data_IF_792789834344
#
_entry.id   IF_792789834344
#
_cell.length_a   1.000
_cell.length_b   1.000
_cell.length_c   1.000
_cell.angle_alpha   90.00
_cell.angle_beta   90.00
_cell.angle_gamma   90.00
#
_symmetry.space_group_name_H-M   'P 1'
#
loop_
_entity.id
_entity.type
_entity.pdbx_description
1 polymer ?
#
# COMPACT_ATOMS: atom_id res chain seq x y z
N UNK A 1 -31.14 -5.74 11.16
CA UNK A 1 -30.33 -4.79 10.38
C UNK A 1 -28.84 -5.06 10.10
N UNK A 2 -28.24 -6.09 9.35
CA UNK A 2 -27.11 -5.83 9.37
C UNK A 2 -26.49 -5.25 8.37
N UNK A 3 -25.10 -4.32 8.28
CA UNK A 3 -24.43 -3.38 7.56
C UNK A 3 -24.29 -4.87 5.76
N UNK A 4 -24.40 -4.33 4.54
CA UNK A 4 -24.28 -5.50 3.47
C UNK A 4 -23.81 -4.64 2.37
N UNK A 5 -22.52 -4.72 1.98
CA UNK A 5 -21.72 -3.99 0.96
C UNK A 5 -22.65 -3.97 -0.64
N UNK A 6 -23.07 -4.82 -0.72
CA UNK A 6 -23.61 -4.89 -2.00
C UNK A 6 -25.29 -4.38 -2.44
N UNK A 7 -25.75 -4.43 -1.33
CA UNK A 7 -27.19 -3.71 -0.76
C UNK A 7 -27.37 -2.24 -1.29
N UNK A 8 -28.08 -1.79 -2.30
CA UNK A 8 -27.74 -0.36 -2.96
C UNK A 8 -28.82 0.67 -2.39
N UNK A 9 -29.48 0.64 -1.18
CA UNK A 9 -29.98 1.53 -0.61
C UNK A 9 -28.94 2.10 0.38
N UNK A 10 -28.34 0.85 1.44
CA UNK A 10 -27.71 0.73 2.03
C UNK A 10 -26.27 1.95 1.97
N UNK A 11 -25.31 1.23 0.95
CA UNK A 11 -24.80 1.60 0.55
C UNK A 11 -25.23 3.33 -0.43
N UNK A 12 -25.87 3.77 -0.48
CA UNK A 12 -26.27 4.95 -1.37
C UNK A 12 -26.55 6.06 0.08
N UNK A 13 -27.26 5.50 1.53
CA UNK A 13 -27.09 5.93 2.68
C UNK A 13 -25.53 6.24 2.81
N UNK A 14 -25.00 5.43 3.35
CA UNK A 14 -23.39 5.30 3.78
C UNK A 14 -22.87 6.66 2.94
N UNK A 15 -23.00 6.37 1.71
CA UNK A 15 -22.23 7.30 0.68
C UNK A 15 -23.06 8.94 0.76
N UNK A 16 -24.03 8.85 0.73
CA UNK A 16 -24.42 10.40 1.10
C UNK A 16 -23.90 10.94 2.59
N UNK A 17 -23.89 10.37 3.14
CA UNK A 17 -23.94 10.95 5.06
C UNK A 17 -21.72 10.98 4.90
N UNK A 18 -21.16 10.00 4.28
CA UNK A 18 -19.47 10.28 4.21
C UNK A 18 -19.28 11.18 3.25
N UNK A 19 -19.94 11.83 1.94
CA UNK A 19 -19.74 12.77 1.59
C UNK A 19 -20.27 13.94 2.12
N UNK A 20 -21.80 14.14 2.86
CA UNK A 20 -21.83 15.31 3.96
C UNK A 20 -20.69 15.72 4.42
N UNK A 21 -20.22 14.69 5.26
CA UNK A 21 -19.09 14.00 6.26
C UNK A 21 -18.03 15.19 5.97
N UNK A 22 -17.54 14.55 4.67
CA UNK A 22 -16.44 15.36 3.91
C UNK A 22 -16.36 16.67 3.54
N UNK A 23 -17.76 17.24 3.13
CA UNK A 23 -17.86 18.65 3.02
C UNK A 23 -17.54 19.24 4.17
N UNK A 24 -18.48 18.87 5.58
CA UNK A 24 -18.39 19.88 6.35
C UNK A 24 -16.72 19.65 6.86
N UNK A 25 -15.75 19.27 6.67
CA UNK A 25 -14.55 19.03 6.66
C UNK A 25 -13.64 19.34 6.18
N UNK A 26 -14.10 19.87 4.77
CA UNK A 26 -13.52 20.56 3.83
C UNK A 26 -12.61 19.14 3.04
N UNK A 27 -13.16 18.11 2.91
CA UNK A 27 -12.33 16.94 2.33
C UNK A 27 -12.93 16.78 1.26
N UNK A 28 -12.57 16.48 0.56
CA UNK A 28 -12.47 16.41 -1.11
C UNK A 28 -13.78 14.89 -1.26
N UNK A 29 -15.32 14.95 -1.72
CA UNK A 29 -16.05 14.25 -1.53
C UNK A 29 -15.27 13.17 -2.75
N UNK A 30 -16.04 11.62 -2.58
CA UNK A 30 -15.96 10.43 -3.41
C UNK A 30 -17.32 10.23 -4.21
N UNK A 31 -16.64 9.50 -4.98
CA UNK A 31 -17.93 8.72 -5.92
C UNK A 31 -18.57 7.42 -4.95
N UNK A 32 -19.39 7.38 -5.42
CA UNK A 32 -20.12 5.87 -4.94
C UNK A 32 -19.15 4.36 -4.94
N UNK A 33 -18.68 4.81 -5.59
CA UNK A 33 -17.34 3.14 -6.15
C UNK A 33 -16.20 3.56 -5.61
N UNK A 34 -15.90 4.40 -5.14
CA UNK A 34 -14.33 4.54 -4.09
C UNK A 34 -15.06 3.86 -2.75
N UNK A 35 -16.16 4.81 -2.09
CA UNK A 35 -16.93 4.74 -0.79
C UNK A 35 -17.09 3.23 -0.64
N UNK A 36 -18.01 2.57 -1.64
CA UNK A 36 -18.16 1.39 -1.89
C UNK A 36 -16.42 0.39 -1.24
N UNK A 37 -15.68 0.87 -2.30
CA UNK A 37 -14.29 0.20 -2.21
C UNK A 37 -13.90 0.50 -0.64
N UNK A 38 -14.18 1.33 -0.02
CA UNK A 38 -13.70 2.10 1.37
C UNK A 38 -14.39 1.41 2.60
N UNK A 39 -15.44 1.28 2.32
CA UNK A 39 -16.61 0.63 3.21
C UNK A 39 -16.42 -0.58 3.59
N UNK A 40 -15.80 -1.54 2.58
CA UNK A 40 -16.20 -2.67 2.22
C UNK A 40 -14.69 -3.39 3.14
N UNK A 41 -13.50 -3.09 3.13
CA UNK A 41 -12.26 -2.86 3.84
C UNK A 41 -12.58 -2.37 4.98
N UNK A 42 -13.75 -2.04 5.63
CA UNK A 42 -13.37 -1.66 7.11
C UNK A 42 -13.36 -2.88 8.44
N UNK A 43 -11.93 -2.56 8.81
CA UNK A 43 -11.80 -3.42 9.80
C UNK A 43 -12.35 -2.99 11.48
N UNK A 44 -12.68 -2.91 11.91
CA UNK A 44 -13.31 -2.76 13.69
C UNK A 44 -11.82 -2.93 14.18
N UNK A 45 -11.18 -1.71 14.76
CA UNK A 45 -10.17 -1.29 15.60
C UNK A 45 -10.89 -1.86 17.49
N UNK A 46 -9.57 -2.52 18.33
CA UNK A 46 -9.98 -3.00 19.35
C UNK A 46 -8.72 -2.37 20.67
N UNK A 47 -8.58 -1.58 21.23
CA UNK A 47 -7.74 -0.88 21.87
C UNK A 47 -6.51 -1.70 22.58
N UNK A 48 -7.11 -3.10 23.08
CA UNK A 48 -6.28 -4.10 23.44
C UNK A 48 -5.08 -4.84 22.35
N UNK A 49 -5.66 -5.11 20.99
CA UNK A 49 -5.26 -5.19 20.22
C UNK A 49 -3.62 -4.58 19.84
N UNK A 50 -3.80 -3.24 19.61
CA UNK A 50 -2.67 -2.11 20.08
C UNK A 50 -1.85 -2.16 20.76
N UNK A 51 -2.18 -2.13 22.17
CA UNK A 51 -1.66 -2.39 23.44
C UNK A 51 -0.65 -3.92 23.23
N UNK A 52 -1.17 -4.88 22.96
CA UNK A 52 -0.27 -5.75 22.68
C UNK A 52 0.35 -5.95 21.81
N UNK A 53 0.29 -5.89 20.30
CA UNK A 53 1.06 -5.54 19.18
C UNK A 53 2.43 -4.05 19.53
N UNK A 54 2.01 -3.71 20.02
CA UNK A 54 2.89 -2.69 21.02
C UNK A 54 3.61 -2.87 21.73
N UNK A 55 3.70 -3.64 22.99
CA UNK A 55 4.42 -4.25 23.65
C UNK A 55 4.85 -5.40 22.80
N UNK A 56 4.90 -6.47 22.00
CA UNK A 56 5.49 -7.18 20.87
C UNK A 56 6.43 -6.51 20.46
N UNK A 57 5.93 -5.17 19.62
CA UNK A 57 7.22 -4.56 18.68
C UNK A 57 8.17 -3.91 19.73
N UNK A 58 8.32 -3.89 21.23
CA UNK A 58 9.12 -3.12 21.94
C UNK A 58 10.29 -4.68 22.86
N UNK A 59 9.55 -5.25 22.68
CA UNK A 59 9.88 -6.40 22.72
C UNK A 59 10.96 -6.93 21.90
N UNK A 60 10.55 -7.11 20.79
CA UNK A 60 11.48 -7.37 19.38
C UNK A 60 12.85 -6.18 19.53
N UNK A 61 12.49 -5.65 19.67
CA UNK A 61 13.35 -4.04 19.28
C UNK A 61 14.43 -4.13 20.68
N UNK A 62 14.28 -4.55 22.31
CA UNK A 62 15.23 -4.99 22.87
C UNK A 62 16.26 -6.13 22.78
N UNK A 63 16.13 -6.78 21.79
CA UNK A 63 16.75 -8.15 21.30
C UNK A 63 17.72 -7.61 20.14
N UNK A 64 17.12 -6.53 19.02
CA UNK A 64 18.02 -5.24 18.05
C UNK A 64 19.01 -5.30 19.02
N UNK A 65 18.77 -3.86 20.04
CA UNK A 65 19.14 -3.53 20.48
C UNK A 65 20.58 -4.50 21.29
N UNK A 66 20.20 -5.47 22.25
CA UNK A 66 20.92 -5.73 22.38
C UNK A 66 21.88 -7.25 22.01
N UNK A 67 22.28 -6.83 20.58
CA UNK A 67 23.14 -7.53 19.99
C UNK A 67 22.25 -9.54 19.66
N UNK A 68 21.14 -9.21 20.10
CA UNK A 68 20.66 -10.64 19.43
C UNK A 68 19.87 -10.70 18.78
N UNK A 69 20.00 -10.72 17.62
CA UNK A 69 19.21 -10.51 16.43
C UNK A 69 18.88 -11.70 15.91
N UNK A 70 19.75 -12.81 16.05
CA UNK A 70 19.18 -14.14 15.31
C UNK A 70 18.17 -14.72 16.41
N UNK A 71 17.64 -13.98 17.60
CA UNK A 71 16.71 -14.87 18.42
C UNK A 71 15.08 -13.41 17.90
N UNK A 72 15.33 -12.99 17.27
CA UNK A 72 13.99 -12.01 16.60
C UNK A 72 12.73 -12.88 16.18
N UNK A 73 11.67 -12.63 16.41
CA UNK A 73 10.74 -13.54 15.53
C UNK A 73 10.00 -12.64 14.70
N UNK A 74 9.09 -12.99 14.09
CA UNK A 74 7.99 -12.93 13.21
C UNK A 74 6.63 -12.84 13.97
N UNK A 75 5.79 -12.45 15.47
CA UNK A 75 5.07 -12.68 15.65
C UNK A 75 3.56 -12.52 15.31
N UNK A 76 2.61 -13.31 15.39
CA UNK A 76 1.70 -12.95 15.20
C UNK A 76 0.32 -13.27 16.27
N UNK A 77 -0.24 -12.29 16.50
CA UNK A 77 -1.77 -12.52 17.38
C UNK A 77 -2.50 -13.02 16.51
N UNK A 78 -3.47 -14.16 17.69
CA UNK A 78 -4.96 -15.08 16.74
C UNK A 78 -5.71 -14.39 18.04
N UNK A 79 -6.70 -14.56 17.50
CA UNK A 79 -8.11 -14.46 18.05
C UNK A 79 -8.81 -16.03 18.54
N UNK A 80 -7.85 -16.86 18.38
CA UNK A 80 -8.69 -18.17 18.80
C UNK A 80 -6.83 -19.06 19.40
N UNK A 81 -6.52 -19.66 20.15
CA UNK A 81 -5.51 -20.34 19.92
C UNK A 81 -5.26 -21.61 18.43
N UNK A 82 -3.64 -21.53 18.23
CA UNK A 82 -4.14 -22.37 16.83
C UNK A 82 -3.75 -23.77 17.60
N UNK A 83 -3.88 -25.05 16.73
CA UNK A 83 -3.87 -26.11 16.77
C UNK A 83 -2.90 -26.92 17.94
N UNK A 84 -1.98 -25.55 18.19
CA UNK A 84 -0.95 -26.11 18.97
C UNK A 84 -1.32 -25.62 20.48
N UNK A 85 -2.25 -24.71 21.18
CA UNK A 85 -2.64 -24.13 22.10
C UNK A 85 -2.12 -22.72 22.07
N UNK A 86 -1.39 -21.84 20.80
CA UNK A 86 -0.89 -20.87 21.07
C UNK A 86 -1.79 -19.69 20.56
N UNK A 87 -1.65 -18.39 21.19
CA UNK A 87 -2.16 -17.53 20.69
C UNK A 87 -1.52 -16.65 19.48
N UNK A 88 -0.01 -16.55 20.99
CA UNK A 88 0.91 -15.71 19.72
C UNK A 88 1.84 -16.78 19.27
N UNK A 89 1.41 -16.61 17.92
CA UNK A 89 2.34 -17.43 16.72
C UNK A 89 3.58 -16.86 16.22
N UNK A 90 4.64 -17.48 16.95
CA UNK A 90 6.07 -16.88 16.16
C UNK A 90 6.67 -17.75 15.42
N UNK A 91 7.26 -17.28 14.06
CA UNK A 91 7.81 -17.86 13.23
C UNK A 91 9.12 -16.84 13.06
N UNK A 92 10.17 -17.33 12.41
CA UNK A 92 11.08 -16.93 12.19
C UNK A 92 10.93 -16.35 10.89
N UNK A 93 12.02 -14.55 10.92
CA UNK A 93 11.90 -14.36 9.90
C UNK A 93 12.19 -14.10 9.10
N UNK A 94 11.28 -14.11 7.70
CA UNK A 94 11.32 -14.24 5.82
C UNK A 94 13.04 -14.19 5.57
N UNK A 95 13.67 -15.07 4.96
CA UNK A 95 14.67 -14.71 3.80
C UNK A 95 14.33 -13.24 2.81
N UNK A 96 15.29 -12.73 2.44
CA UNK A 96 15.55 -11.71 1.42
C UNK A 96 14.82 -12.53 0.05
N UNK A 97 13.63 -12.34 -0.66
CA UNK A 97 13.44 -12.91 -1.66
C UNK A 97 13.84 -12.38 -3.04
N UNK A 98 15.19 -13.46 -4.12
CA UNK A 98 15.82 -12.75 -5.30
C UNK A 98 14.76 -12.32 -5.84
N UNK A 99 13.99 -12.28 -6.19
CA UNK A 99 12.56 -11.64 -7.26
C UNK A 99 11.95 -10.31 -6.86
N UNK A 100 12.27 -9.79 -5.76
CA UNK A 100 11.98 -8.67 -5.15
C UNK A 100 12.22 -7.75 -6.29
N UNK A 101 11.58 -6.98 -6.77
CA UNK A 101 11.79 -5.92 -7.45
C UNK A 101 11.97 -4.09 -6.35
N UNK A 102 12.32 -4.54 -4.95
CA UNK A 102 12.63 -3.84 -3.93
C UNK A 102 14.12 -4.23 -3.45
N UNK A 103 14.04 -4.98 -2.93
CA UNK A 103 15.50 -5.65 -1.93
C UNK A 103 16.33 -6.46 -3.02
N UNK A 104 15.79 -6.66 -3.99
CA UNK A 104 16.92 -7.09 -4.83
C UNK A 104 18.33 -6.78 -5.16
N UNK A 105 19.63 -7.59 -5.58
CA UNK A 105 20.67 -7.12 -5.98
C UNK A 105 20.02 -6.85 -7.50
N UNK A 106 19.28 -6.95 -8.60
CA UNK A 106 18.81 -7.35 -9.65
C UNK A 106 17.08 -6.82 -9.21
N UNK A 107 16.83 -5.59 -9.72
CA UNK A 107 15.10 -5.13 -9.57
C UNK A 107 14.68 -4.61 -10.87
N UNK A 108 13.70 -5.39 -11.39
CA UNK A 108 13.40 -5.32 -13.11
C UNK A 108 11.70 -5.50 -12.56
N UNK A 109 10.91 -4.59 -13.16
CA UNK A 109 9.54 -5.00 -13.31
C UNK A 109 9.16 -4.84 -14.37
N UNK A 110 7.79 -5.95 -15.47
CA UNK A 110 7.77 -5.37 -16.71
C UNK A 110 6.47 -4.79 -16.92
N UNK A 111 6.12 -4.13 -17.68
CA UNK A 111 5.14 -3.15 -17.76
C UNK A 111 4.60 -3.73 -19.10
N UNK A 112 3.20 -4.06 -19.56
CA UNK A 112 2.62 -4.30 -20.46
C UNK A 112 1.68 -2.90 -21.01
N UNK A 113 1.64 -2.25 -21.70
CA UNK A 113 1.05 -1.40 -22.21
C UNK A 113 0.72 -0.92 -23.30
N UNK A 114 -0.55 -0.52 -24.00
CA UNK A 114 -0.49 0.34 -25.42
C UNK A 114 0.32 1.80 -25.31
N UNK A 115 1.35 2.04 -26.37
CA UNK A 115 2.68 2.89 -26.29
C UNK A 115 1.86 3.79 -27.00
N UNK A 116 0.34 3.93 -27.48
CA UNK A 116 -0.05 4.79 -28.42
C UNK A 116 -0.77 5.39 -27.24
N UNK A 117 -1.23 4.78 -26.20
CA UNK A 117 -2.54 5.22 -25.47
C UNK A 117 -2.00 5.99 -24.28
N UNK A 118 -0.29 4.98 -23.49
CA UNK A 118 -0.12 5.90 -22.34
C UNK A 118 0.37 7.07 -23.29
N UNK A 119 0.56 8.00 -21.65
CA UNK A 119 1.28 9.47 -21.76
C UNK A 119 2.14 8.84 -20.91
N UNK A 120 3.58 10.00 -20.81
CA UNK A 120 4.21 10.23 -19.90
C UNK A 120 4.04 10.15 -18.42
N UNK A 121 2.97 11.10 -18.53
CA UNK A 121 2.09 11.29 -16.95
C UNK A 121 1.71 10.49 -16.92
N UNK A 122 0.92 9.62 -17.59
CA UNK A 122 -0.08 8.11 -17.04
C UNK A 122 1.32 7.48 -16.40
N UNK A 123 2.00 7.05 -17.02
CA UNK A 123 3.00 6.28 -16.69
C UNK A 123 4.22 6.97 -15.29
N UNK A 124 4.20 8.27 -15.11
CA UNK A 124 4.83 8.83 -13.89
C UNK A 124 3.47 9.04 -12.96
N UNK A 125 2.32 9.22 -12.77
CA UNK A 125 1.72 9.22 -11.94
C UNK A 125 0.56 7.23 -11.46
N UNK A 126 0.46 6.94 -12.43
CA UNK A 126 -0.08 6.00 -12.52
C UNK A 126 0.76 4.67 -12.02
N UNK A 127 1.52 4.33 -12.97
CA UNK A 127 2.73 3.08 -12.58
C UNK A 127 3.89 3.54 -11.49
N UNK A 128 4.50 4.64 -11.50
CA UNK A 128 5.73 4.62 -10.72
C UNK A 128 5.43 5.55 -9.42
N UNK A 129 4.38 6.38 -9.25
CA UNK A 129 4.13 6.64 -8.38
C UNK A 129 2.93 6.73 -7.02
N UNK A 130 2.32 5.92 -8.05
CA UNK A 130 0.66 4.99 -7.37
C UNK A 130 1.23 3.52 -7.50
N UNK A 131 1.32 2.58 -8.47
CA UNK A 131 1.91 1.16 -7.99
C UNK A 131 2.82 0.96 -7.48
N UNK A 132 3.78 1.78 -7.76
CA UNK A 132 5.12 1.36 -7.61
C UNK A 132 6.36 2.65 -6.22
N UNK A 133 5.28 2.96 -5.91
CA UNK A 133 4.98 3.69 -4.59
C UNK A 133 6.91 4.81 -4.64
N UNK A 134 6.89 5.13 -5.88
CA UNK A 134 8.29 6.01 -5.79
C UNK A 134 7.35 7.62 -5.59
N UNK A 135 8.61 8.41 -5.04
CA UNK A 135 8.29 9.96 -4.43
C UNK A 135 8.32 10.88 -5.21
N UNK A 136 9.90 10.60 -6.22
CA UNK A 136 10.35 11.76 -6.97
C UNK A 136 10.78 10.95 -8.38
N UNK A 137 10.13 10.08 -9.01
CA UNK A 137 11.57 9.34 -10.11
C UNK A 137 11.71 9.83 -11.57
N UNK A 138 13.01 9.55 -11.69
CA UNK A 138 13.48 9.98 -12.62
C UNK A 138 13.37 8.98 -13.39
N UNK A 139 12.97 9.05 -14.85
CA UNK A 139 13.38 8.00 -16.08
C UNK A 139 14.30 8.51 -17.38
N UNK A 140 15.18 6.99 -17.38
CA UNK A 140 15.94 7.37 -18.71
C UNK A 140 16.34 6.23 -19.36
N UNK A 141 16.09 6.25 -20.88
CA UNK A 141 15.88 5.20 -21.66
C UNK A 141 17.24 4.55 -21.66
N UNK A 142 17.40 3.04 -21.33
CA UNK A 142 18.95 2.47 -21.26
C UNK A 142 19.63 2.81 -22.24
N UNK A 143 19.57 2.46 -23.32
CA UNK A 143 20.03 2.39 -24.66
C UNK A 143 20.56 4.30 -25.17
N UNK A 144 20.21 5.10 -24.90
CA UNK A 144 19.80 6.10 -25.77
C UNK A 144 20.61 7.59 -24.50
N UNK A 145 20.11 7.08 -22.96
CA UNK A 145 20.66 8.08 -22.05
C UNK A 145 19.76 9.27 -22.26
N UNK A 146 18.48 9.49 -23.34
CA UNK A 146 17.20 10.13 -23.16
C UNK A 146 16.57 10.21 -21.79
N UNK A 147 16.77 11.14 -20.95
CA UNK A 147 15.47 11.65 -20.14
C UNK A 147 14.11 11.63 -20.78
N UNK A 148 13.36 10.83 -20.03
CA UNK A 148 12.32 10.52 -20.12
C UNK A 148 11.01 11.95 -18.93
N UNK A 149 11.23 11.47 -17.82
CA UNK A 149 10.60 11.89 -17.00
C UNK A 149 11.98 12.85 -15.98
N UNK A 150 11.93 13.67 -15.32
CA UNK A 150 12.54 14.26 -14.59
C UNK A 150 11.88 14.40 -12.96
N UNK A 151 12.44 14.18 -11.80
CA UNK A 151 11.83 14.83 -10.65
C UNK A 151 11.54 16.31 -10.72
N UNK A 152 12.43 17.36 -11.58
CA UNK A 152 12.51 18.73 -11.44
C UNK A 152 10.83 18.85 -11.84
N UNK A 153 10.50 20.12 -11.05
CA UNK A 153 9.17 20.64 -11.39
C UNK A 153 9.08 21.40 -12.48
N UNK A 154 9.74 21.81 -13.71
CA UNK A 154 9.70 22.40 -14.70
C UNK A 154 9.09 21.58 -15.77
N UNK A 155 8.87 20.48 -15.71
CA UNK A 155 9.17 19.17 -16.89
C UNK A 155 7.73 19.48 -17.46
N UNK A 156 7.54 19.14 -19.03
CA UNK A 156 6.27 18.96 -19.14
C UNK A 156 5.85 17.39 -19.24
N UNK A 157 4.76 17.48 -18.57
CA UNK A 157 4.36 15.60 -18.49
C UNK A 157 3.35 14.70 -19.66
N UNK A 158 2.81 16.11 -20.42
CA UNK A 158 1.66 15.15 -21.54
C UNK A 158 2.30 14.56 -22.45
N UNK A 159 3.26 14.49 -22.64
CA UNK A 159 4.17 13.73 -23.98
C UNK A 159 3.24 11.88 -24.06
N UNK A 160 3.21 11.77 -25.30
CA UNK A 160 3.15 10.06 -25.91
C UNK A 160 4.44 9.72 -25.56
N UNK A 161 4.39 8.55 -24.85
CA UNK A 161 5.64 7.45 -24.92
C UNK A 161 6.20 6.90 -26.12
N UNK A 162 5.42 7.59 -27.20
CA UNK A 162 6.46 7.03 -28.53
C UNK A 162 7.02 7.82 -29.68
N UNK A 163 7.93 8.33 -28.39
CA UNK A 163 8.81 9.83 -28.80
C UNK A 163 10.20 8.73 -28.45
#
# INVERSE_FOLDING_TARGET
>A
LSFEKDHPVIMSFVAACANIRAHIFSIQTKSLFDIKAMAGNIIPAIASTNAIVAGMMVTECVKMISGQEADAKCSFLRNTPNPRGKIFAEQEPFKPNPKCYICADVRSVYLYVNPDEMTVGGLCEKVLKQELNMIAPDVVHGGTFNMIISSDPEDKMDEMLTK
#
